data_IF_502557985465
#
_entry.id   IF_502557985465
#
_cell.length_a   1.000
_cell.length_b   1.000
_cell.length_c   1.000
_cell.angle_alpha   90.00
_cell.angle_beta   90.00
_cell.angle_gamma   90.00
#
_symmetry.space_group_name_H-M   'P 1'
#
loop_
_entity.id
_entity.type
_entity.pdbx_description
1 polymer ?
#
# COMPACT_ATOMS: atom_id res chain seq x y z
N UNK A 1 71.19 -31.63 8.57
CA UNK A 1 69.69 -31.67 7.54
C UNK A 1 68.75 -31.77 9.33
N UNK A 2 68.06 -30.33 9.46
CA UNK A 2 67.17 -30.25 10.61
C UNK A 2 65.43 -29.95 9.62
N UNK A 3 64.92 -31.09 10.44
CA UNK A 3 63.36 -31.59 9.60
C UNK A 3 62.31 -30.12 10.57
N UNK A 4 62.10 -29.77 9.50
CA UNK A 4 60.30 -28.73 10.33
C UNK A 4 59.55 -29.77 10.06
N UNK A 5 58.84 -29.82 11.26
CA UNK A 5 57.60 -30.72 11.04
C UNK A 5 56.61 -29.31 10.76
N UNK A 6 55.44 -28.71 10.19
CA UNK A 6 54.57 -28.41 9.92
C UNK A 6 53.54 -28.59 11.02
N UNK A 7 52.75 -28.08 11.62
CA UNK A 7 51.76 -28.41 12.38
C UNK A 7 50.97 -27.66 11.57
N UNK A 8 49.80 -28.34 11.38
CA UNK A 8 48.66 -27.86 10.66
C UNK A 8 47.54 -27.91 11.61
N UNK A 9 46.84 -26.58 11.62
CA UNK A 9 45.94 -25.97 12.81
C UNK A 9 45.03 -26.00 11.91
N UNK A 10 43.77 -27.18 12.18
CA UNK A 10 42.57 -27.11 11.66
C UNK A 10 42.15 -26.42 12.83
N UNK A 11 41.34 -25.33 12.38
CA UNK A 11 40.29 -24.54 12.83
C UNK A 11 39.01 -24.80 12.87
N UNK A 12 38.25 -25.86 13.14
CA UNK A 12 36.74 -25.97 14.27
C UNK A 12 36.16 -25.15 13.99
N UNK A 13 35.69 -24.68 12.30
CA UNK A 13 34.54 -23.40 12.56
C UNK A 13 33.18 -24.38 12.90
N UNK A 14 32.84 -23.99 14.49
CA UNK A 14 31.64 -24.12 15.18
C UNK A 14 30.53 -23.07 14.36
N UNK A 15 29.85 -24.43 13.74
CA UNK A 15 28.63 -23.48 13.33
C UNK A 15 27.68 -22.66 14.36
N UNK A 16 27.23 -21.73 14.25
CA UNK A 16 26.30 -21.20 15.35
C UNK A 16 25.34 -21.50 15.18
N UNK A 17 24.68 -21.15 16.54
CA UNK A 17 23.30 -22.19 16.49
C UNK A 17 22.15 -21.14 15.53
N UNK A 18 21.20 -21.97 14.86
CA UNK A 18 20.36 -21.51 13.60
C UNK A 18 19.61 -21.08 14.56
N UNK A 19 19.02 -19.71 14.50
CA UNK A 19 17.62 -19.27 14.76
C UNK A 19 16.50 -19.91 14.74
N UNK A 20 15.70 -19.83 15.03
CA UNK A 20 14.34 -20.58 15.24
C UNK A 20 13.89 -20.27 13.34
N UNK A 21 13.51 -21.37 13.24
CA UNK A 21 12.95 -20.76 11.18
C UNK A 21 11.86 -20.05 11.44
N UNK A 22 11.68 -19.07 10.87
CA UNK A 22 10.71 -18.31 10.61
C UNK A 22 9.70 -19.02 10.01
N UNK A 23 8.51 -18.52 10.87
CA UNK A 23 7.37 -19.52 10.44
C UNK A 23 7.09 -18.71 8.87
N UNK A 24 6.36 -19.96 8.15
CA UNK A 24 6.29 -20.21 6.70
C UNK A 24 5.50 -18.65 6.70
N UNK A 25 5.59 -17.68 5.86
CA UNK A 25 4.33 -16.96 5.81
C UNK A 25 3.98 -17.49 4.87
N UNK A 26 2.31 -17.43 5.70
CA UNK A 26 0.92 -17.68 4.31
C UNK A 26 0.14 -16.47 4.31
N UNK A 27 -0.51 -16.53 2.52
CA UNK A 27 -1.45 -15.46 2.17
C UNK A 27 -2.91 -16.71 2.76
N UNK A 28 -3.64 -15.80 2.83
CA UNK A 28 -5.36 -16.84 3.05
C UNK A 28 -5.66 -16.92 1.44
N UNK A 29 -6.04 -17.88 0.83
CA UNK A 29 -6.24 -17.76 -0.59
C UNK A 29 -7.11 -17.03 -0.65
N UNK A 30 -7.13 -16.75 -2.56
CA UNK A 30 -7.62 -15.56 -3.00
C UNK A 30 -8.95 -16.06 -3.91
N UNK A 31 -10.31 -15.55 -3.63
CA UNK A 31 -11.02 -15.73 -4.49
C UNK A 31 -11.75 -14.43 -4.98
N UNK A 32 -12.61 -14.91 -6.71
CA UNK A 32 -12.48 -13.70 -7.39
C UNK A 32 -13.75 -13.33 -6.43
N UNK A 33 -14.02 -11.68 -6.73
CA UNK A 33 -15.65 -11.51 -6.15
C UNK A 33 -16.72 -11.98 -7.00
N UNK A 34 -17.88 -12.29 -6.07
CA UNK A 34 -19.09 -12.78 -6.65
C UNK A 34 -20.13 -11.36 -7.15
N UNK A 35 -21.04 -11.79 -7.69
CA UNK A 35 -21.89 -10.66 -8.31
C UNK A 35 -22.47 -9.89 -7.19
N UNK A 36 -22.79 -10.56 -5.96
CA UNK A 36 -23.36 -9.74 -4.79
C UNK A 36 -22.40 -8.90 -3.97
N UNK A 37 -21.21 -9.21 -4.06
CA UNK A 37 -19.72 -9.05 -3.43
C UNK A 37 -19.89 -7.15 -3.30
N UNK A 38 -19.44 -6.78 -2.13
CA UNK A 38 -19.39 -5.59 -2.46
C UNK A 38 -17.68 -5.05 -1.91
N UNK A 39 -17.43 -3.92 -3.65
CA UNK A 39 -16.04 -3.44 -3.28
C UNK A 39 -16.12 -2.08 -3.94
N UNK A 40 -14.99 -1.33 -3.71
CA UNK A 40 -14.85 0.04 -3.11
C UNK A 40 -13.93 0.82 -4.04
N UNK A 41 -13.52 1.84 -4.08
CA UNK A 41 -12.52 2.57 -5.08
C UNK A 41 -11.34 2.49 -4.31
N UNK A 42 -11.12 1.23 -2.85
CA UNK A 42 -9.58 1.91 -2.78
C UNK A 42 -9.33 0.04 -3.12
N UNK A 43 -8.08 -0.30 -3.79
CA UNK A 43 -8.05 -1.57 -4.46
C UNK A 43 -6.68 -2.43 -2.96
N UNK A 44 -6.75 -2.16 -2.24
CA UNK A 44 -6.20 -3.18 -1.13
C UNK A 44 -7.09 -3.23 -0.68
N UNK A 45 -8.61 -2.80 -0.07
CA UNK A 45 -9.91 -3.67 0.81
C UNK A 45 -10.29 -4.71 -0.18
N UNK A 46 -10.14 -3.84 -0.93
CA UNK A 46 -10.81 -5.31 -1.90
C UNK A 46 -10.07 -6.26 -1.95
N UNK A 47 -8.64 -6.24 -1.88
CA UNK A 47 -7.99 -7.38 -2.09
C UNK A 47 -7.97 -8.25 -0.54
N UNK A 48 -7.51 -7.55 0.29
CA UNK A 48 -8.02 -7.97 1.68
C UNK A 48 -9.48 -8.67 1.87
N UNK A 49 -10.38 -8.08 0.79
CA UNK A 49 -12.02 -9.13 1.07
C UNK A 49 -12.27 -10.08 -0.25
N UNK A 50 -11.12 -10.01 -1.23
CA UNK A 50 -10.84 -11.22 -1.82
C UNK A 50 -9.97 -12.47 -1.32
N UNK A 51 -9.31 -12.01 -0.46
CA UNK A 51 -8.34 -12.65 0.80
C UNK A 51 -9.27 -12.89 1.83
N UNK A 52 -9.91 -12.84 1.78
CA UNK A 52 -10.98 -13.09 3.46
C UNK A 52 -10.70 -12.91 4.81
N UNK A 53 -9.60 -11.56 4.54
CA UNK A 53 -9.34 -10.78 5.79
C UNK A 53 -10.19 -10.03 6.42
N UNK A 54 -11.26 -9.31 5.52
CA UNK A 54 -11.89 -7.89 5.80
C UNK A 54 -13.54 -8.62 5.71
N UNK A 55 -13.73 -9.36 7.23
CA UNK A 55 -14.84 -10.23 6.89
C UNK A 55 -15.34 -10.32 8.35
N UNK A 56 -16.60 -9.58 9.09
CA UNK A 56 -17.46 -9.97 10.08
C UNK A 56 -17.12 -11.17 10.71
N UNK A 57 -17.22 -11.56 11.31
CA UNK A 57 -16.98 -13.25 12.09
C UNK A 57 -18.38 -14.15 11.95
N UNK A 58 -19.56 -13.50 10.90
CA UNK A 58 -20.10 -14.31 11.16
C UNK A 58 -21.22 -14.29 9.71
N UNK A 59 -20.12 -13.61 8.83
CA UNK A 59 -21.11 -13.50 7.44
C UNK A 59 -20.08 -14.04 6.59
N UNK A 60 -20.01 -13.88 5.25
CA UNK A 60 -19.57 -14.22 3.91
C UNK A 60 -18.18 -14.05 3.88
N UNK A 61 -16.84 -14.68 3.83
CA UNK A 61 -15.86 -13.91 4.21
C UNK A 61 -14.79 -12.83 3.47
N UNK A 62 -15.71 -13.23 2.20
CA UNK A 62 -15.30 -12.46 1.03
C UNK A 62 -16.34 -11.21 0.08
N UNK A 63 -17.26 -11.42 0.84
CA UNK A 63 -18.27 -10.44 0.29
C UNK A 63 -18.23 -8.67 0.88
N UNK A 64 -17.41 -8.13 1.83
CA UNK A 64 -17.25 -6.72 1.83
C UNK A 64 -18.20 -6.08 2.20
N UNK A 65 -19.04 -6.52 3.23
CA UNK A 65 -20.34 -5.84 3.92
C UNK A 65 -20.26 -5.97 5.20
N UNK A 66 -21.36 -5.04 5.19
CA UNK A 66 -21.59 -4.49 6.89
C UNK A 66 -20.24 -4.42 8.16
N UNK A 67 -19.51 -4.23 7.63
CA UNK A 67 -18.00 -3.87 8.29
C UNK A 67 -18.16 -2.64 9.20
N UNK A 68 -17.01 -3.18 10.46
CA UNK A 68 -17.25 -2.13 11.19
C UNK A 68 -15.35 -1.48 11.49
N UNK A 69 -15.14 -0.45 11.98
CA UNK A 69 -13.66 0.32 12.01
C UNK A 69 -12.48 -0.97 12.62
N UNK A 70 -12.93 -1.92 13.28
CA UNK A 70 -12.43 -2.90 13.86
C UNK A 70 -12.32 -3.94 12.96
N UNK A 71 -12.88 -4.14 11.99
CA UNK A 71 -12.76 -5.29 11.01
C UNK A 71 -11.40 -4.66 9.64
N UNK A 72 -11.86 -3.48 9.53
CA UNK A 72 -10.73 -2.55 8.71
C UNK A 72 -9.01 -2.88 9.89
N UNK A 73 -8.92 -2.44 10.77
CA UNK A 73 -8.05 -2.42 11.47
C UNK A 73 -7.62 -4.05 11.88
N UNK A 74 -8.68 -4.74 12.08
CA UNK A 74 -8.09 -6.13 11.91
C UNK A 74 -7.30 -6.84 11.01
N UNK A 75 -8.12 -6.52 9.61
CA UNK A 75 -7.56 -7.07 8.38
C UNK A 75 -6.52 -6.44 7.89
N UNK A 76 -6.06 -5.06 8.00
CA UNK A 76 -5.35 -4.00 7.66
C UNK A 76 -3.93 -4.78 8.32
N UNK A 77 -4.08 -5.29 9.80
CA UNK A 77 -3.30 -5.72 10.50
C UNK A 77 -2.56 -7.22 9.64
N UNK A 78 -3.71 -7.94 9.84
CA UNK A 78 -3.44 -9.43 9.98
C UNK A 78 -2.88 -10.02 7.87
N UNK A 79 -3.21 -8.93 6.67
CA UNK A 79 -3.04 -9.20 5.70
C UNK A 79 -1.82 -8.49 5.55
N UNK A 80 -1.29 -6.67 6.19
CA UNK A 80 -0.29 -6.12 5.43
C UNK A 80 0.78 -6.07 7.08
N UNK A 81 0.21 -6.11 8.00
CA UNK A 81 1.26 -5.94 9.00
C UNK A 81 1.31 -4.30 9.67
N UNK A 82 0.46 -3.77 9.04
CA UNK A 82 -0.32 -2.35 9.91
C UNK A 82 -0.56 -2.75 11.31
N UNK A 83 0.50 -1.65 12.42
CA UNK A 83 -0.66 -1.75 13.56
C UNK A 83 -2.34 -1.48 13.52
N UNK A 84 -3.10 -2.04 14.29
CA UNK A 84 -4.46 -2.08 14.45
C UNK A 84 -4.87 -0.94 14.26
N UNK A 85 -4.34 -0.04 15.65
CA UNK A 85 -4.90 1.47 15.90
C UNK A 85 -4.71 2.56 14.81
N UNK A 86 -3.72 2.05 13.88
CA UNK A 86 -3.02 2.86 12.62
C UNK A 86 -4.42 2.42 11.32
N UNK A 87 -4.49 1.28 11.45
CA UNK A 87 -5.46 0.65 10.02
C UNK A 87 -7.05 0.81 10.49
N UNK A 88 -7.54 1.31 11.60
CA UNK A 88 -8.41 1.58 12.62
C UNK A 88 -8.76 2.80 12.34
N UNK A 89 -7.84 3.85 12.31
CA UNK A 89 -7.53 5.17 12.32
C UNK A 89 -7.77 6.33 10.71
N UNK A 90 -7.43 4.84 10.00
CA UNK A 90 -8.04 5.47 8.47
C UNK A 90 -8.91 5.14 8.15
N UNK A 91 -9.83 3.86 9.05
CA UNK A 91 -11.11 3.72 8.34
C UNK A 91 -11.77 4.89 9.13
N UNK A 92 -11.55 5.47 10.50
CA UNK A 92 -12.60 6.49 11.22
C UNK A 92 -12.82 7.37 10.69
N UNK A 93 -11.91 8.19 10.01
CA UNK A 93 -12.56 9.05 9.05
C UNK A 93 -13.60 8.91 8.25
N UNK A 94 -13.12 7.75 7.01
CA UNK A 94 -14.22 7.58 6.39
C UNK A 94 -15.93 7.34 7.07
N UNK A 95 -15.82 6.15 7.43
CA UNK A 95 -17.57 6.27 9.32
C UNK A 95 -17.43 7.51 9.67
N UNK A 96 -16.60 8.66 9.90
CA UNK A 96 -17.38 9.80 10.46
C UNK A 96 -18.05 10.54 9.34
N UNK A 97 -17.29 10.52 7.78
CA UNK A 97 -18.23 11.30 6.86
C UNK A 97 -19.16 10.58 6.60
N UNK A 98 -19.15 9.49 6.32
CA UNK A 98 -20.39 9.14 5.79
C UNK A 98 -21.63 8.16 6.84
N UNK A 99 -21.18 8.85 8.62
CA UNK A 99 -21.76 9.00 9.79
C UNK A 99 -22.54 7.78 9.93
N UNK A 100 -22.10 6.97 9.56
CA UNK A 100 -22.57 5.36 9.63
C UNK A 100 -21.33 4.49 10.76
N UNK A 101 -22.17 3.51 11.37
CA UNK A 101 -21.66 2.66 12.42
C UNK A 101 -20.59 1.01 12.04
N UNK A 102 -21.82 0.98 10.70
CA UNK A 102 -21.18 -0.06 10.09
C UNK A 102 -21.05 0.41 7.96
N UNK A 103 -20.36 0.18 7.17
CA UNK A 103 -20.41 0.11 5.76
C UNK A 103 -20.30 -1.30 4.89
N UNK A 104 -20.48 -0.90 4.02
CA UNK A 104 -19.99 -1.86 2.51
C UNK A 104 -18.82 -1.22 2.05
N UNK A 105 -18.04 -1.94 1.07
CA UNK A 105 -17.19 -1.45 0.38
C UNK A 105 -17.83 -0.04 -0.50
N UNK A 106 -18.87 -0.98 -1.18
CA UNK A 106 -19.07 0.19 -1.91
C UNK A 106 -19.41 2.04 -1.38
N UNK A 107 -19.67 1.65 -0.17
CA UNK A 107 -19.86 3.47 0.72
C UNK A 107 -18.82 4.37 0.15
N UNK A 108 -17.44 3.76 0.50
CA UNK A 108 -16.70 4.29 0.22
C UNK A 108 -16.19 5.02 -1.34
N UNK A 109 -17.09 4.50 -2.05
CA UNK A 109 -17.07 5.65 -3.52
C UNK A 109 -18.18 6.39 -3.43
N UNK A 110 -18.71 7.04 -2.55
CA UNK A 110 -19.48 8.50 -2.07
C UNK A 110 -18.75 9.52 -2.44
N UNK A 111 -18.99 10.33 -3.81
CA UNK A 111 -18.20 11.15 -4.44
C UNK A 111 -18.23 12.48 -3.74
N UNK A 112 -16.80 13.15 -3.65
CA UNK A 112 -16.79 14.34 -2.41
C UNK A 112 -16.72 14.01 -1.03
N UNK A 113 -16.90 12.93 -0.31
CA UNK A 113 -17.35 12.64 0.57
C UNK A 113 -15.77 11.54 1.57
N UNK A 114 -16.11 10.65 0.60
CA UNK A 114 -14.96 9.30 0.49
C UNK A 114 -14.13 9.05 -0.51
N UNK A 115 -14.56 9.60 -1.74
CA UNK A 115 -13.88 9.25 -2.76
C UNK A 115 -13.18 10.72 -3.73
N UNK A 116 -12.23 11.03 -3.75
CA UNK A 116 -11.92 12.19 -4.16
C UNK A 116 -11.82 12.13 -5.98
N UNK A 117 -11.28 13.39 -6.54
CA UNK A 117 -11.07 13.46 -8.06
C UNK A 117 -9.38 13.27 -7.86
N UNK A 118 -8.98 12.95 -9.46
CA UNK A 118 -7.76 12.84 -9.84
C UNK A 118 -7.24 11.66 -9.56
N UNK A 119 -8.32 10.42 -9.46
CA UNK A 119 -7.40 9.13 -8.70
C UNK A 119 -6.24 8.44 -9.53
N UNK A 120 -4.95 7.49 -9.28
CA UNK A 120 -3.95 7.40 -9.78
C UNK A 120 -4.61 6.34 -11.09
N UNK A 121 -5.35 5.60 -11.05
CA UNK A 121 -5.74 4.29 -11.66
C UNK A 121 -7.11 3.84 -12.02
N UNK A 122 -8.15 4.45 -11.47
CA UNK A 122 -9.21 4.51 -11.94
C UNK A 122 -10.02 5.79 -12.50
N UNK A 123 -10.98 5.71 -12.94
CA UNK A 123 -11.74 6.94 -13.65
C UNK A 123 -12.37 8.14 -12.31
N UNK A 124 -12.50 8.91 -12.72
CA UNK A 124 -13.14 10.06 -11.53
C UNK A 124 -14.47 9.83 -11.74
N UNK A 125 -15.24 9.83 -10.70
CA UNK A 125 -16.72 9.59 -10.78
C UNK A 125 -17.69 10.30 -11.76
N UNK A 126 -17.19 11.31 -11.98
CA UNK A 126 -17.32 12.82 -12.93
C UNK A 126 -17.12 11.99 -14.67
N UNK A 127 -16.39 11.18 -14.72
CA UNK A 127 -15.88 10.96 -16.33
C UNK A 127 -15.91 9.35 -16.40
N UNK A 128 -16.33 8.64 -15.58
CA UNK A 128 -16.10 7.41 -15.52
C UNK A 128 -16.07 6.51 -14.62
N UNK A 129 -16.34 5.02 -14.42
CA UNK A 129 -16.46 4.20 -13.62
C UNK A 129 -15.10 4.16 -12.31
N UNK A 130 -15.83 4.97 -11.44
CA UNK A 130 -14.61 5.30 -10.21
C UNK A 130 -14.33 3.60 -9.70
N UNK A 131 -15.15 2.75 -9.20
CA UNK A 131 -15.15 1.63 -8.59
C UNK A 131 -14.03 0.03 -9.26
N UNK A 132 -13.46 0.47 -11.02
CA UNK A 132 -13.02 -0.65 -11.72
C UNK A 132 -11.70 0.01 -12.08
N UNK A 133 -10.13 -0.51 -11.88
CA UNK A 133 -9.37 -0.28 -13.18
C UNK A 133 -9.36 0.36 -14.14
N UNK A 134 -8.66 1.12 -14.85
CA UNK A 134 -8.71 1.92 -15.86
C UNK A 134 -7.26 1.20 -16.55
N UNK A 135 -7.39 0.38 -17.28
CA UNK A 135 -6.04 -0.02 -17.91
C UNK A 135 -5.40 0.98 -18.25
N UNK A 136 -5.57 2.00 -19.23
CA UNK A 136 -4.88 2.79 -19.96
C UNK A 136 -4.27 3.33 -18.65
N UNK A 137 -5.24 4.20 -17.39
CA UNK A 137 -4.47 5.14 -15.95
C UNK A 137 -3.50 3.80 -15.72
N UNK A 138 -3.35 2.37 -15.32
CA UNK A 138 -2.77 1.75 -14.98
C UNK A 138 -1.36 2.18 -15.61
N UNK A 139 -1.38 2.09 -16.94
CA UNK A 139 -0.49 1.80 -18.48
C UNK A 139 0.37 3.03 -17.87
N UNK A 140 -0.65 4.51 -17.54
CA UNK A 140 0.21 5.77 -17.60
C UNK A 140 0.85 5.99 -16.38
N UNK A 141 0.27 4.99 -15.04
CA UNK A 141 1.13 4.90 -13.72
C UNK A 141 2.56 4.26 -13.75
N UNK A 142 2.78 3.62 -14.68
CA UNK A 142 3.73 2.73 -14.93
C UNK A 142 4.73 2.90 -15.61
N UNK A 143 4.22 4.14 -16.84
CA UNK A 143 5.09 5.07 -17.68
C UNK A 143 5.70 6.21 -16.81
N UNK A 144 4.81 6.74 -16.06
CA UNK A 144 5.75 8.17 -15.04
C UNK A 144 7.14 7.42 -14.65
N UNK A 145 7.73 6.05 -14.56
CA UNK A 145 8.89 5.90 -14.00
C UNK A 145 9.47 5.36 -15.48
N UNK A 146 10.84 5.96 -15.51
CA UNK A 146 11.87 4.95 -16.29
C UNK A 146 12.78 3.94 -16.07
N UNK A 147 12.33 3.58 -14.64
CA UNK A 147 13.06 2.62 -14.03
C UNK A 147 12.20 1.28 -14.12
N UNK A 148 12.14 -0.21 -13.40
CA UNK A 148 11.34 -1.02 -13.16
C UNK A 148 10.79 -0.90 -11.50
N UNK A 149 10.80 -0.30 -11.24
CA UNK A 149 10.31 0.36 -9.79
C UNK A 149 9.42 1.74 -10.10
N UNK A 150 8.50 1.69 -8.99
CA UNK A 150 7.61 3.10 -8.79
C UNK A 150 8.05 3.60 -7.33
N UNK A 151 8.74 4.63 -7.23
CA UNK A 151 9.62 5.38 -6.06
C UNK A 151 8.23 6.74 -5.72
N UNK A 152 9.24 7.53 -4.57
CA UNK A 152 8.48 8.91 -4.67
C UNK A 152 8.67 9.72 -5.26
N UNK A 153 9.46 9.79 -6.28
CA UNK A 153 9.79 10.94 -7.67
C UNK A 153 8.77 10.39 -8.85
N UNK A 154 8.76 8.80 -9.17
CA UNK A 154 7.64 8.68 -10.49
C UNK A 154 6.29 8.80 -9.71
N UNK A 155 5.93 8.66 -8.76
CA UNK A 155 4.80 8.96 -8.10
C UNK A 155 4.51 10.48 -7.82
N UNK A 156 5.25 11.10 -7.71
CA UNK A 156 4.80 12.47 -7.67
C UNK A 156 4.74 13.17 -8.82
N UNK A 157 5.29 12.68 -10.22
CA UNK A 157 4.65 12.95 -11.31
C UNK A 157 3.96 11.87 -12.04
N UNK A 158 3.21 10.93 -11.31
CA UNK A 158 1.97 10.52 -11.02
C UNK A 158 0.95 11.36 -10.53
N UNK A 159 0.84 11.66 -9.39
CA UNK A 159 0.04 13.14 -8.95
C UNK A 159 -0.07 14.08 -9.49
N UNK A 160 0.71 14.46 -10.25
CA UNK A 160 0.67 15.67 -11.02
C UNK A 160 0.08 15.36 -12.51
N UNK A 161 0.07 14.83 -13.24
CA UNK A 161 -0.39 14.31 -14.45
C UNK A 161 -1.75 14.00 -14.51
N UNK A 162 -2.26 13.43 -12.83
CA UNK A 162 -3.97 13.13 -13.27
C UNK A 162 -4.59 14.27 -12.09
N UNK A 163 -4.11 14.99 -11.80
CA UNK A 163 -4.42 15.93 -11.51
C UNK A 163 -4.87 17.28 -12.74
N UNK A 164 -3.80 17.45 -13.68
CA UNK A 164 -3.85 18.03 -14.77
C UNK A 164 -5.46 17.22 -15.73
N UNK A 165 -5.42 15.85 -15.34
CA UNK A 165 -6.21 15.17 -16.21
C UNK A 165 -7.46 15.49 -16.03
N UNK A 166 -7.61 15.35 -14.58
CA UNK A 166 -9.39 15.92 -13.98
C UNK A 166 -9.56 17.03 -14.30
N UNK A 167 -8.54 17.78 -15.10
CA UNK A 167 -9.23 19.16 -15.14
C UNK A 167 -10.11 20.27 -14.49
N UNK A 168 -10.19 19.73 -13.04
CA UNK A 168 -11.03 20.18 -12.11
C UNK A 168 -9.99 21.47 -11.40
N UNK A 169 -11.02 22.26 -10.71
CA UNK A 169 -9.89 23.45 -10.00
C UNK A 169 -8.77 22.26 -8.88
N UNK A 170 -7.52 22.96 -8.51
CA UNK A 170 -6.57 22.29 -7.42
C UNK A 170 -7.65 21.76 -6.47
N UNK A 171 -6.89 20.63 -5.70
CA UNK A 171 -7.22 19.65 -4.83
C UNK A 171 -7.20 20.50 -3.55
N UNK A 172 -8.15 20.35 -2.93
CA UNK A 172 -8.06 21.39 -1.26
C UNK A 172 -6.67 20.86 -0.85
N UNK A 173 -6.62 21.42 0.10
CA UNK A 173 -5.40 21.08 0.83
C UNK A 173 -5.01 19.64 2.04
N UNK A 174 -6.56 19.52 2.13
CA UNK A 174 -6.91 18.01 2.66
C UNK A 174 -7.18 16.90 1.95
N UNK A 175 -7.45 16.97 0.87
CA UNK A 175 -7.98 16.14 -0.72
C UNK A 175 -6.32 15.92 -1.10
N UNK A 176 -5.45 16.98 -1.02
CA UNK A 176 -4.02 17.03 -1.60
C UNK A 176 -3.21 16.05 -0.50
N UNK A 177 -3.15 16.37 0.94
CA UNK A 177 -2.77 15.03 1.82
C UNK A 177 -3.43 13.98 1.88
N UNK A 178 -4.54 13.39 1.57
CA UNK A 178 -5.02 12.14 1.31
C UNK A 178 -4.31 11.68 0.25
N UNK A 179 -4.47 12.13 -1.18
CA UNK A 179 -4.05 11.45 -2.34
C UNK A 179 -2.25 11.36 -1.79
N UNK A 180 -1.50 11.79 -1.23
CA UNK A 180 -0.17 11.70 -0.81
C UNK A 180 -0.54 10.74 0.29
N UNK A 181 -1.24 10.70 1.04
CA UNK A 181 -0.99 9.64 1.72
C UNK A 181 -1.73 7.95 1.12
N UNK A 182 -1.91 7.85 -0.11
CA UNK A 182 -2.44 6.99 -0.33
C UNK A 182 -1.11 6.50 -1.65
N UNK A 183 -0.50 7.36 -1.40
CA UNK A 183 0.83 6.92 -2.60
C UNK A 183 1.85 7.19 -1.66
N UNK A 184 1.96 7.04 -0.53
CA UNK A 184 2.34 6.30 0.45
C UNK A 184 1.85 5.14 0.81
N UNK A 185 1.25 5.26 1.37
CA UNK A 185 0.64 3.66 1.78
C UNK A 185 0.88 2.47 0.94
N UNK A 186 0.87 2.89 -0.76
CA UNK A 186 1.06 1.95 -2.16
C UNK A 186 2.67 1.92 -1.92
N UNK A 187 3.55 2.83 -1.69
CA UNK A 187 4.50 2.66 -1.72
C UNK A 187 5.22 1.62 -0.23
N UNK A 188 5.03 1.96 0.89
CA UNK A 188 4.63 1.19 2.03
C UNK A 188 4.48 -0.22 1.75
N UNK A 189 3.25 -0.55 1.30
CA UNK A 189 2.64 -1.91 1.02
C UNK A 189 3.34 -2.86 -0.17
N UNK A 190 4.04 -2.14 -1.04
CA UNK A 190 4.49 -2.64 -2.30
C UNK A 190 5.92 -2.70 -2.56
N UNK A 191 6.93 -2.12 -1.64
CA UNK A 191 7.98 -1.64 -2.09
C UNK A 191 9.08 -3.29 -1.45
N UNK A 192 10.01 -3.22 -1.56
CA UNK A 192 11.26 -4.57 -0.75
C UNK A 192 11.69 -3.84 0.45
N UNK A 193 12.03 -2.48 0.52
CA UNK A 193 13.28 -1.63 0.99
C UNK A 193 12.94 -1.67 2.55
N UNK A 194 13.61 -1.67 3.32
CA UNK A 194 13.56 -1.70 4.58
C UNK A 194 12.45 -0.04 5.14
N UNK A 195 11.90 -0.17 5.59
CA UNK A 195 11.07 1.06 6.18
C UNK A 195 11.74 1.18 7.06
N UNK A 196 12.45 2.32 7.48
CA UNK A 196 13.21 3.28 7.85
C UNK A 196 12.38 3.69 9.20
N UNK A 197 13.10 3.24 10.55
CA UNK A 197 12.35 3.00 12.08
C UNK A 197 12.31 4.58 11.96
N UNK A 198 10.82 5.03 11.85
CA UNK A 198 10.65 6.65 11.43
C UNK A 198 10.34 6.99 12.47
N UNK A 199 11.01 7.60 13.31
CA UNK A 199 10.68 9.30 14.23
C UNK A 199 11.63 10.24 14.22
N UNK A 200 11.38 11.11 13.87
CA UNK A 200 12.26 12.50 13.64
C UNK A 200 12.67 12.37 12.71
N UNK A 201 12.54 12.26 11.27
CA UNK A 201 13.27 12.07 10.17
C UNK A 201 13.65 13.30 9.60
N UNK A 202 14.94 13.78 9.92
CA UNK A 202 15.20 15.01 9.67
C UNK A 202 15.41 15.04 7.86
N UNK A 203 15.80 14.12 7.52
CA UNK A 203 16.11 13.50 6.12
C UNK A 203 15.06 12.81 5.47
N UNK A 204 13.78 12.98 4.97
CA UNK A 204 13.54 12.45 4.01
C UNK A 204 13.59 11.46 3.20
N UNK A 205 14.57 12.17 2.45
CA UNK A 205 15.30 11.21 1.23
C UNK A 205 15.94 10.51 1.75
N UNK A 206 17.15 10.07 2.59
CA UNK A 206 17.27 9.48 3.63
C UNK A 206 16.86 8.22 3.79
N UNK A 207 15.87 8.75 4.52
CA UNK A 207 14.61 7.47 5.11
C UNK A 207 14.00 6.94 4.40
N UNK A 208 13.66 7.55 3.33
CA UNK A 208 12.47 7.15 1.93
C UNK A 208 13.15 6.83 0.46
N UNK A 209 14.41 7.49 0.18
CA UNK A 209 14.95 7.83 -1.04
C UNK A 209 14.82 6.37 -1.77
N UNK A 210 14.78 5.23 -0.95
CA UNK A 210 15.44 3.63 -1.24
C UNK A 210 13.68 2.85 -1.47
N UNK A 211 12.60 3.59 -0.60
CA UNK A 211 11.81 2.44 -1.21
C UNK A 211 10.96 2.71 -2.63
N UNK A 212 11.31 1.59 -2.96
CA UNK A 212 10.73 1.25 -4.65
C UNK A 212 9.90 0.09 -4.71
N UNK A 213 9.07 0.26 -5.18
CA UNK A 213 7.67 -0.42 -5.57
C UNK A 213 7.73 -1.27 -6.72
N UNK A 214 8.14 -2.63 -7.15
CA UNK A 214 8.53 -3.34 -8.34
C UNK A 214 7.18 -3.10 -9.39
N UNK A 215 7.25 -2.95 -10.45
CA UNK A 215 6.11 -2.44 -11.98
C UNK A 215 5.31 -3.32 -11.71
N UNK A 216 6.10 -4.70 -11.96
CA UNK A 216 5.20 -6.13 -11.98
C UNK A 216 4.40 -6.64 -10.97
N UNK A 217 4.88 -6.05 -9.84
CA UNK A 217 4.02 -6.44 -8.51
C UNK A 217 2.96 -5.67 -8.44
N UNK A 218 3.18 -3.98 -8.59
CA UNK A 218 2.03 -3.18 -8.60
C UNK A 218 0.70 -3.51 -9.65
N UNK A 219 1.68 -3.55 -10.85
CA UNK A 219 0.51 -3.97 -11.84
C UNK A 219 -0.10 -5.19 -11.55
N UNK A 220 0.29 -6.48 -10.98
CA UNK A 220 -0.36 -8.09 -10.97
C UNK A 220 -1.05 -7.43 -9.69
N UNK A 221 -0.77 -6.98 -8.64
CA UNK A 221 -1.86 -6.24 -7.51
C UNK A 221 -3.32 -5.87 -8.32
N UNK A 222 -2.79 -4.63 -8.53
CA UNK A 222 -3.81 -3.64 -9.55
C UNK A 222 -5.22 -4.46 -10.30
N UNK A 223 -4.37 -5.04 -11.05
CA UNK A 223 -4.85 -5.85 -12.04
C UNK A 223 -5.74 -6.85 -11.33
N UNK A 224 -5.57 -7.87 -10.62
CA UNK A 224 -6.24 -8.62 -9.80
C UNK A 224 -7.13 -8.75 -8.85
N UNK A 225 -6.47 -7.57 -7.66
CA UNK A 225 -6.69 -7.29 -6.22
C UNK A 225 -6.47 -8.20 -5.76
N UNK A 226 -4.91 -9.21 -5.94
CA UNK A 226 -4.62 -10.29 -5.38
C UNK A 226 -2.93 -9.65 -4.57
N UNK A 227 -2.59 -10.10 -3.58
CA UNK A 227 -1.77 -10.25 -2.62
C UNK A 227 -0.60 -10.50 -3.96
N UNK A 228 0.41 -9.91 -4.55
CA UNK A 228 1.43 -10.57 -5.44
C UNK A 228 2.53 -11.29 -5.02
N UNK A 229 2.07 -12.65 -4.27
CA UNK A 229 2.81 -13.29 -3.72
C UNK A 229 4.12 -14.30 -5.15
N UNK A 230 3.49 -14.35 -5.88
CA UNK A 230 4.46 -14.28 -6.55
C UNK A 230 5.37 -13.73 -7.67
N UNK A 231 5.16 -12.04 -7.68
CA UNK A 231 5.97 -11.25 -7.82
C UNK A 231 6.65 -11.07 -6.47
N UNK A 232 7.01 -12.07 -5.69
CA UNK A 232 8.11 -12.02 -4.63
C UNK A 232 7.15 -10.65 -3.17
N UNK A 233 5.72 -10.49 -3.28
CA UNK A 233 5.54 -9.82 -2.13
C UNK A 233 5.41 -10.90 -1.00
N UNK A 234 5.87 -9.30 0.15
CA UNK A 234 5.64 -10.06 1.57
C UNK A 234 4.92 -9.18 2.56
N UNK A 235 4.12 -9.11 3.31
CA UNK A 235 4.15 -7.85 4.30
C UNK A 235 5.13 -7.23 5.34
N UNK A 236 5.28 -6.28 5.94
CA UNK A 236 6.42 -5.96 5.95
C UNK A 236 6.83 -6.52 7.40
N UNK A 237 8.18 -6.61 7.34
CA UNK A 237 9.07 -7.60 8.32
C UNK A 237 8.40 -6.88 9.52
N UNK A 238 8.44 -5.64 10.33
CA UNK A 238 8.25 -5.10 11.07
C UNK A 238 6.40 -4.68 10.88
N UNK A 239 5.92 -4.28 12.02
CA UNK A 239 4.87 -3.57 12.07
C UNK A 239 4.49 -2.19 11.30
N UNK A 240 4.13 -1.72 10.94
CA UNK A 240 4.06 -0.63 10.07
C UNK A 240 3.18 0.49 10.67
N UNK A 241 3.56 1.56 11.29
CA UNK A 241 2.46 2.69 11.99
C UNK A 241 2.16 4.03 11.15
N UNK A 242 1.47 5.03 11.71
CA UNK A 242 1.43 6.03 11.28
C UNK A 242 2.16 7.10 11.34
N UNK A 243 3.41 6.79 12.04
CA UNK A 243 4.92 7.40 12.11
C UNK A 243 5.52 7.07 10.83
N UNK A 244 5.26 6.12 10.14
CA UNK A 244 5.85 5.63 9.15
C UNK A 244 4.96 6.31 7.52
N UNK A 245 4.02 6.43 7.92
CA UNK A 245 3.24 6.90 6.65
C UNK A 245 3.28 8.73 6.86
N UNK A 246 3.32 9.07 7.91
CA UNK A 246 2.67 10.85 7.96
C UNK A 246 4.48 11.34 7.13
N UNK A 247 5.46 11.40 7.75
CA UNK A 247 6.74 11.50 6.96
C UNK A 247 6.98 11.34 5.80
N UNK A 248 6.42 9.89 4.87
CA UNK A 248 6.53 9.84 3.25
C UNK A 248 5.49 10.31 2.75
N UNK A 249 4.30 10.89 3.36
CA UNK A 249 2.85 11.79 2.57
C UNK A 249 4.34 13.39 2.79
N UNK A 250 4.47 13.58 3.40
CA UNK A 250 4.69 14.57 3.06
C UNK A 250 5.96 14.73 2.01
N UNK A 251 7.35 14.10 1.98
CA UNK A 251 8.11 13.56 1.28
C UNK A 251 7.73 13.64 -0.55
N UNK A 252 6.09 12.95 -0.26
CA UNK A 252 5.33 12.95 -1.55
C UNK A 252 4.96 14.56 -2.18
N UNK A 253 4.83 14.93 -1.49
CA UNK A 253 3.96 16.94 -0.97
C UNK A 253 4.87 17.23 -1.90
N UNK A 254 6.82 17.17 -1.47
CA UNK A 254 7.42 17.70 -1.34
C UNK A 254 7.65 17.75 -2.57
N UNK A 255 8.05 16.05 -3.37
CA UNK A 255 8.48 15.90 -4.53
C UNK A 255 7.48 16.87 -6.00
N UNK A 256 6.27 16.29 -5.18
CA UNK A 256 5.25 17.04 -6.42
C UNK A 256 5.31 18.51 -5.77
N UNK A 257 5.82 19.37 -5.23
CA UNK A 257 5.67 20.69 -4.90
C UNK A 257 7.02 20.67 -6.24
N UNK A 258 8.47 20.63 -6.00
CA UNK A 258 9.22 20.60 -6.38
C UNK A 258 8.64 20.68 -8.02
N UNK A 259 7.97 19.64 -8.79
CA UNK A 259 8.17 19.65 -10.02
C UNK A 259 6.88 20.80 -10.47
N UNK A 260 6.40 21.21 -9.59
CA UNK A 260 5.20 22.07 -9.96
C UNK A 260 6.38 23.31 -9.98
N UNK A 261 7.20 23.90 -9.03
CA UNK A 261 8.01 25.47 -9.05
C UNK A 261 8.65 25.35 -10.01
N UNK A 262 9.68 24.30 -10.53
CA UNK A 262 10.25 24.07 -11.95
C UNK A 262 9.95 24.55 -13.24
#
# INVERSE_FOLDING_TARGET
MRAFTVLSLIATVAALPQGPAATPFSVKPWVAPGLSDSRGPCPMLNTLANHGYLSPPHESPHDGRNLTIQDFGAALHEGLNLHVSFGAGLAAQAFQLLGADRIDLVDLNTPEVTEHQASLTRNDHSSGDSLRLDPGRLEALLADSDTDYLDVASMARSRVRVEELSGRPPLSALVETQAAGEVGLLLLAMSDGPISEGAGVVDLAAAYGDLRAPKDRVAAWLTKEELPVAQGWRPAAREMTLADLLPLTLYVKNAKGALLSG
#
